data_IF_376828606356
#
_entry.id   IF_376828606356
#
_cell.length_a   1.000
_cell.length_b   1.000
_cell.length_c   1.000
_cell.angle_alpha   90.00
_cell.angle_beta   90.00
_cell.angle_gamma   90.00
#
_symmetry.space_group_name_H-M   'P 1'
#
loop_
_entity.id
_entity.type
_entity.pdbx_description
1 polymer ?
#
# COMPACT_ATOMS: atom_id res chain seq x y z
N UNK A 1 -17.94 -30.81 8.28
CA UNK A 1 -17.47 -29.99 7.01
C UNK A 1 -16.65 -28.98 7.59
N UNK A 2 -15.14 -29.07 6.73
CA UNK A 2 -14.29 -28.22 7.20
C UNK A 2 -14.51 -27.05 6.85
N UNK A 3 -14.51 -25.85 7.49
CA UNK A 3 -14.14 -24.76 7.44
C UNK A 3 -13.46 -23.99 6.32
N UNK A 4 -13.42 -24.09 4.82
CA UNK A 4 -12.11 -24.03 4.44
C UNK A 4 -12.15 -22.34 4.86
N UNK A 5 -10.87 -22.22 5.48
CA UNK A 5 -10.31 -21.08 5.76
C UNK A 5 -10.01 -19.97 4.76
N UNK A 6 -10.15 -19.51 4.00
CA UNK A 6 -10.40 -18.21 2.87
C UNK A 6 -9.28 -17.42 2.78
N UNK A 7 -8.46 -17.37 1.83
CA UNK A 7 -7.21 -16.16 2.32
C UNK A 7 -7.59 -16.32 0.36
N UNK A 8 -8.10 -14.53 0.46
CA UNK A 8 -8.18 -14.16 -0.52
C UNK A 8 -8.51 -12.26 -0.76
N UNK A 9 -7.73 -11.93 -2.27
CA UNK A 9 -8.02 -10.87 -2.73
C UNK A 9 -8.79 -10.00 -3.42
N UNK A 10 -10.17 -9.28 -3.42
CA UNK A 10 -11.16 -9.22 -4.46
C UNK A 10 -10.80 -7.48 -4.40
N UNK A 11 -10.23 -7.31 -6.20
CA UNK A 11 -10.16 -6.10 -6.87
C UNK A 11 -10.92 -5.50 -7.50
N UNK A 12 -11.41 -4.63 -7.55
CA UNK A 12 -12.31 -4.00 -8.99
C UNK A 12 -12.16 -2.18 -9.23
N UNK A 13 -12.18 -2.15 -10.61
CA UNK A 13 -11.69 -0.95 -10.93
C UNK A 13 -10.49 -0.12 -10.35
N UNK A 14 -9.22 -0.93 -9.81
CA UNK A 14 -8.03 -0.52 -9.30
C UNK A 14 -6.73 -0.57 -10.46
N UNK A 15 -6.19 0.81 -10.78
CA UNK A 15 -5.13 0.56 -11.51
C UNK A 15 -5.53 -0.27 -12.86
N UNK A 16 -4.81 -1.51 -13.15
CA UNK A 16 -5.04 -2.41 -14.47
C UNK A 16 -6.43 -3.33 -14.19
N UNK A 17 -6.72 -3.84 -12.97
CA UNK A 17 -7.54 -4.51 -12.47
C UNK A 17 -8.89 -4.18 -12.93
N UNK A 18 -9.74 -4.77 -13.78
CA UNK A 18 -11.11 -4.34 -13.64
C UNK A 18 -11.94 -4.68 -12.70
N UNK A 19 -11.63 -6.33 -12.71
CA UNK A 19 -12.10 -6.90 -11.35
C UNK A 19 -11.62 -8.39 -11.46
N UNK A 20 -11.27 -8.24 -10.33
CA UNK A 20 -10.14 -10.05 -10.30
C UNK A 20 -10.42 -10.79 -8.98
N UNK A 21 -10.43 -11.78 -8.66
CA UNK A 21 -10.77 -12.60 -7.50
C UNK A 21 -9.53 -13.23 -7.31
N UNK A 22 -8.25 -13.21 -6.34
CA UNK A 22 -7.39 -14.17 -5.94
C UNK A 22 -7.73 -14.76 -4.91
N UNK A 23 -7.31 -16.31 -4.85
CA UNK A 23 -7.23 -16.81 -3.40
C UNK A 23 -5.72 -17.26 -3.41
N UNK A 24 -5.54 -17.08 -2.00
CA UNK A 24 -4.36 -17.55 -1.61
C UNK A 24 -4.01 -18.75 -1.12
N UNK A 25 -2.88 -19.46 -1.14
CA UNK A 25 -2.35 -20.72 -0.15
C UNK A 25 -1.69 -20.33 1.30
N UNK A 26 -1.53 -21.11 1.82
CA UNK A 26 -0.56 -21.04 3.01
C UNK A 26 0.73 -21.40 2.80
N UNK A 27 1.90 -20.60 2.98
CA UNK A 27 3.21 -20.05 2.51
C UNK A 27 3.64 -19.30 1.43
N UNK A 28 4.23 -20.03 0.64
CA UNK A 28 4.53 -18.92 -0.50
C UNK A 28 3.70 -19.19 -1.43
N UNK A 29 3.26 -17.62 -1.66
CA UNK A 29 2.92 -17.93 -2.91
C UNK A 29 3.02 -16.97 -3.92
N UNK A 30 3.55 -17.05 -5.31
CA UNK A 30 3.92 -16.82 -6.45
C UNK A 30 3.21 -16.40 -7.50
N UNK A 31 3.93 -14.68 -7.61
CA UNK A 31 2.77 -14.15 -8.86
C UNK A 31 3.44 -13.98 -10.05
N UNK A 32 3.23 -14.17 -10.69
CA UNK A 32 3.73 -14.48 -12.15
C UNK A 32 3.15 -13.51 -13.39
N UNK A 33 3.84 -13.27 -14.79
CA UNK A 33 3.38 -12.31 -15.38
C UNK A 33 4.08 -11.64 -16.27
N UNK A 34 3.81 -10.65 -17.69
CA UNK A 34 4.18 -9.54 -18.21
C UNK A 34 4.44 -8.52 -17.27
N UNK A 35 5.47 -7.18 -17.70
CA UNK A 35 5.58 -6.41 -17.41
C UNK A 35 4.05 -5.39 -17.69
N UNK A 36 4.26 -4.63 -16.40
CA UNK A 36 2.37 -3.80 -16.46
C UNK A 36 1.72 -4.56 -16.31
N UNK A 37 1.72 -5.55 -15.80
CA UNK A 37 0.71 -6.54 -15.71
C UNK A 37 -0.05 -6.08 -13.84
N UNK A 38 0.13 -5.52 -13.65
CA UNK A 38 -0.25 -4.91 -12.07
C UNK A 38 0.54 -5.81 -10.66
N UNK A 39 0.93 -6.40 -11.23
CA UNK A 39 2.17 -7.45 -10.25
C UNK A 39 2.58 -6.75 -8.67
N UNK A 40 3.32 -5.84 -8.96
CA UNK A 40 3.58 -4.85 -7.98
C UNK A 40 2.44 -3.92 -7.28
N UNK A 41 1.73 -3.60 -7.89
CA UNK A 41 0.41 -2.88 -7.12
C UNK A 41 -0.45 -3.73 -7.11
N UNK A 42 -0.46 -5.18 -7.03
CA UNK A 42 -1.69 -6.31 -6.09
C UNK A 42 -0.93 -5.82 -5.18
N UNK A 43 0.58 -6.33 -4.74
CA UNK A 43 1.65 -6.70 -3.64
C UNK A 43 1.56 -5.15 -2.72
N UNK A 44 1.27 -4.07 -3.25
CA UNK A 44 0.95 -3.16 -2.33
C UNK A 44 -0.30 -2.68 -2.10
N UNK A 45 -1.05 -3.31 -2.95
CA UNK A 45 -2.58 -3.41 -1.98
C UNK A 45 -2.68 -4.17 -0.95
N UNK A 46 -2.23 -5.33 -1.41
CA UNK A 46 -1.83 -6.33 0.03
C UNK A 46 -1.37 -5.82 1.18
N UNK A 47 0.00 -5.05 0.95
CA UNK A 47 0.71 -4.58 1.86
C UNK A 47 0.17 -3.13 2.72
N UNK A 48 -0.92 -2.21 1.97
CA UNK A 48 -1.77 -1.32 2.08
C UNK A 48 -2.26 -1.44 3.16
N UNK A 49 -3.32 -2.62 3.00
CA UNK A 49 -4.52 -3.26 3.59
C UNK A 49 -3.56 -4.24 5.08
N UNK A 50 -2.52 -4.06 5.44
CA UNK A 50 -2.30 -4.92 6.18
C UNK A 50 -1.80 -4.07 6.95
N UNK A 51 -1.34 -2.42 6.78
CA UNK A 51 -0.52 -1.77 7.58
C UNK A 51 -2.01 -0.96 7.97
N UNK A 52 -3.59 -0.56 7.00
CA UNK A 52 -4.32 -0.23 7.83
C UNK A 52 -4.85 -0.97 8.62
N UNK A 53 -4.65 -1.99 9.36
CA UNK A 53 -4.83 -3.19 10.49
C UNK A 53 -3.98 -2.52 11.33
N UNK A 54 -2.93 -1.89 11.21
CA UNK A 54 -1.66 -1.41 12.47
C UNK A 54 -2.29 -0.26 12.81
N UNK A 55 -2.37 0.39 11.52
CA UNK A 55 -2.62 2.44 11.82
C UNK A 55 -4.05 2.86 12.35
N UNK A 56 -3.93 3.74 13.10
CA UNK A 56 -5.51 4.38 13.56
C UNK A 56 -6.06 5.00 11.81
N UNK A 57 -5.46 5.72 11.04
CA UNK A 57 -6.00 5.81 10.32
C UNK A 57 -6.32 5.31 9.31
N UNK A 58 -7.96 4.83 8.76
CA UNK A 58 -8.43 3.92 8.20
C UNK A 58 -9.36 4.36 7.01
N UNK A 59 -8.92 4.65 6.03
CA UNK A 59 -9.50 5.41 4.72
C UNK A 59 -9.18 5.87 4.25
N UNK A 60 -9.74 6.32 2.74
CA UNK A 60 -9.03 5.82 1.49
C UNK A 60 -7.55 6.84 1.41
N UNK A 61 -7.49 7.68 1.89
CA UNK A 61 -6.34 8.76 1.88
C UNK A 61 -5.19 7.67 2.32
N UNK A 62 -5.24 6.77 3.13
CA UNK A 62 -4.54 6.49 3.91
C UNK A 62 -3.71 4.72 2.95
N UNK A 63 -5.10 4.61 2.13
CA UNK A 63 -4.12 3.00 1.13
C UNK A 63 -3.54 4.17 -0.39
N UNK A 64 -4.06 5.24 -0.80
CA UNK A 64 -3.38 6.22 -1.48
C UNK A 64 -2.11 6.12 -1.66
N UNK A 65 -1.28 6.66 -0.20
CA UNK A 65 0.21 6.85 0.35
C UNK A 65 0.80 5.42 -0.58
N UNK A 66 0.56 4.73 -0.83
CA UNK A 66 1.03 3.59 -1.31
C UNK A 66 1.30 3.56 -2.53
N UNK A 67 0.76 4.31 -3.34
CA UNK A 67 0.71 4.46 -5.29
C UNK A 67 1.50 5.67 -5.60
N UNK A 68 2.49 5.71 -6.54
CA UNK A 68 2.85 7.02 -7.23
C UNK A 68 2.73 7.18 -8.10
N UNK A 69 1.99 8.71 -8.11
CA UNK A 69 1.51 9.90 -8.75
C UNK A 69 0.17 9.67 -8.79
N UNK A 70 -0.41 8.74 -7.88
CA UNK A 70 -2.10 8.96 -7.50
C UNK A 70 -1.78 9.50 -6.28
N UNK A 71 -1.68 10.85 -6.18
CA UNK A 71 -2.65 11.80 -5.82
C UNK A 71 -2.29 12.64 -4.75
N UNK A 72 -1.93 13.61 -5.43
CA UNK A 72 -2.60 15.21 -4.31
C UNK A 72 -4.02 14.70 -3.69
N UNK A 73 -3.90 14.82 -2.69
CA UNK A 73 -5.36 14.62 -1.46
C UNK A 73 -6.54 15.26 -2.13
N UNK A 74 -7.20 13.94 -2.97
CA UNK A 74 -8.35 14.33 -3.52
C UNK A 74 -8.59 13.62 -5.20
N UNK A 75 -7.68 13.37 -5.83
CA UNK A 75 -7.90 12.99 -6.93
C UNK A 75 -7.65 11.41 -7.29
N UNK A 76 -7.81 10.61 -5.91
CA UNK A 76 -7.88 9.24 -6.31
C UNK A 76 -9.12 8.82 -7.32
N UNK A 77 -10.16 9.52 -7.01
CA UNK A 77 -11.45 9.17 -7.77
C UNK A 77 -11.69 9.95 -8.54
N UNK A 78 -11.11 11.33 -8.53
CA UNK A 78 -11.61 12.25 -9.31
C UNK A 78 -11.19 11.87 -11.03
N UNK A 79 -10.63 10.76 -10.91
CA UNK A 79 -10.01 10.39 -12.09
C UNK A 79 -10.87 8.57 -12.23
N UNK A 80 -11.34 7.96 -11.56
CA UNK A 80 -11.99 7.17 -11.36
C UNK A 80 -13.83 7.17 -11.38
N UNK A 81 -13.82 7.68 -12.11
CA UNK A 81 -15.47 7.07 -12.47
C UNK A 81 -16.61 5.98 -12.45
N UNK A 82 -15.89 5.25 -11.52
CA UNK A 82 -16.60 3.96 -11.52
C UNK A 82 -16.32 3.52 -9.65
N UNK A 83 -17.32 2.56 -9.72
CA UNK A 83 -16.87 2.15 -7.84
C UNK A 83 -15.47 1.31 -7.61
N UNK A 84 -14.96 1.77 -6.61
CA UNK A 84 -13.68 0.95 -6.16
C UNK A 84 -13.66 0.42 -5.54
N UNK A 85 -13.51 -1.11 -5.63
CA UNK A 85 -13.49 -2.27 -4.04
C UNK A 85 -11.84 -2.89 -4.07
N UNK A 86 -11.54 -2.56 -3.05
CA UNK A 86 -10.32 -3.62 -2.72
C UNK A 86 -10.60 -4.04 -1.26
N UNK A 87 -10.37 -5.79 -1.35
CA UNK A 87 -10.91 -6.50 0.07
C UNK A 87 -10.28 -7.37 0.12
N UNK A 88 -9.12 -7.37 1.11
CA UNK A 88 -8.26 -8.46 1.76
C UNK A 88 -8.26 -9.19 3.08
N UNK A 89 -8.47 -10.32 2.90
CA UNK A 89 -8.63 -11.25 3.76
C UNK A 89 -7.35 -12.19 4.40
N UNK A 90 -7.17 -11.79 5.51
CA UNK A 90 -5.86 -13.19 6.07
C UNK A 90 -7.10 -14.40 6.76
N UNK A 91 -5.89 -14.87 6.78
CA UNK A 91 -6.77 -16.44 7.58
C UNK A 91 -7.54 -16.05 8.52
N UNK A 92 -8.38 -16.47 8.74
CA UNK A 92 -9.70 -16.68 9.51
C UNK A 92 -10.02 -15.01 10.51
N UNK A 93 -9.33 -13.96 9.67
CA UNK A 93 -9.93 -12.89 10.28
C UNK A 93 -11.03 -12.45 9.62
N UNK A 94 -11.64 -11.31 10.30
CA UNK A 94 -12.60 -10.69 10.19
C UNK A 94 -11.89 -9.51 8.77
N UNK A 95 -13.27 -8.51 8.41
CA UNK A 95 -12.81 -7.72 7.75
C UNK A 95 -13.65 -6.84 7.95
N UNK A 96 -12.61 -5.53 8.64
CA UNK A 96 -13.32 -4.44 8.95
C UNK A 96 -13.24 -3.38 7.33
N UNK A 97 -14.43 -3.17 7.07
CA UNK A 97 -14.64 -2.08 5.44
C UNK A 97 -14.68 -0.89 6.20
N UNK A 98 -14.48 0.23 5.47
CA UNK A 98 -14.73 1.14 5.22
C UNK A 98 -15.31 1.68 3.59
N UNK A 99 -16.59 2.02 3.62
CA UNK A 99 -17.31 2.51 2.55
C UNK A 99 -17.80 3.68 2.92
N UNK A 100 -17.72 4.21 1.72
CA UNK A 100 -17.94 6.02 1.27
C UNK A 100 -18.93 5.45 -0.03
N UNK A 101 -20.09 6.37 -0.15
CA UNK A 101 -20.87 6.77 -1.14
C UNK A 101 -20.72 8.34 -1.95
N UNK A 102 -19.97 8.65 -2.25
CA UNK A 102 -20.05 9.91 -2.74
C UNK A 102 -20.67 10.24 -3.97
N UNK A 103 -21.69 11.47 -4.15
CA UNK A 103 -22.07 11.88 -5.08
C UNK A 103 -20.88 12.66 -5.68
N UNK A 104 -21.20 12.99 -7.41
CA UNK A 104 -20.03 13.27 -7.93
C UNK A 104 -20.48 15.00 -7.74
N UNK A 105 -19.79 15.86 -7.06
CA UNK A 105 -19.49 17.20 -7.12
C UNK A 105 -18.56 17.60 -7.97
N UNK A 106 -18.67 18.09 -9.21
CA UNK A 106 -17.62 18.84 -9.79
C UNK A 106 -17.39 20.32 -9.53
N UNK A 107 -16.09 20.56 -8.88
CA UNK A 107 -15.96 22.40 -8.26
C UNK A 107 -15.02 22.63 -10.01
N UNK A 108 -15.96 23.79 -10.51
CA UNK A 108 -14.99 23.90 -11.65
C UNK A 108 -14.48 25.55 -11.10
N UNK A 109 -13.30 25.61 -10.60
CA UNK A 109 -12.73 27.26 -10.11
C UNK A 109 -11.93 28.03 -11.64
N UNK A 110 -12.96 29.32 -11.47
CA UNK A 110 -12.16 30.03 -12.37
C UNK A 110 -11.25 31.02 -11.73
N UNK A 111 -9.87 30.88 -12.22
CA UNK A 111 -8.60 31.69 -11.61
C UNK A 111 -8.35 32.84 -12.20
N UNK A 112 -7.89 33.85 -12.25
CA UNK A 112 -7.13 35.18 -12.86
C UNK A 112 -6.23 34.92 -12.80
N UNK A 113 -5.56 34.81 -14.05
CA UNK A 113 -4.25 34.50 -13.82
C UNK A 113 -3.19 35.22 -13.46
N UNK A 114 -4.16 36.76 -13.56
CA UNK A 114 -2.66 37.90 -13.24
C UNK A 114 -2.79 38.60 -11.76
N UNK A 115 -3.94 38.29 -10.57
CA UNK A 115 -3.87 38.38 -9.40
C UNK A 115 -3.85 37.35 -8.61
N UNK A 116 -3.98 35.71 -9.37
CA UNK A 116 -4.72 34.52 -8.23
C UNK A 116 -5.24 34.48 -7.75
N UNK A 117 -6.30 35.10 -8.08
CA UNK A 117 -7.98 35.70 -7.10
C UNK A 117 -8.97 34.37 -8.06
N UNK A 118 -9.58 33.77 -7.59
CA UNK A 118 -10.65 32.83 -7.51
C UNK A 118 -12.22 34.24 -8.29
N UNK A 119 -12.29 33.93 -9.59
CA UNK A 119 -13.21 34.72 -10.18
C UNK A 119 -14.44 34.04 -9.80
N UNK A 120 -14.88 32.94 -10.28
CA UNK A 120 -15.94 32.21 -9.80
C UNK A 120 -15.85 30.92 -9.74
N UNK A 121 -16.76 29.96 -8.94
CA UNK A 121 -17.04 28.78 -8.64
C UNK A 121 -18.40 28.46 -8.86
N UNK A 122 -17.76 27.14 -10.24
CA UNK A 122 -19.17 26.50 -10.25
C UNK A 122 -19.30 24.95 -9.39
N UNK A 123 -20.36 24.86 -8.83
CA UNK A 123 -20.60 23.22 -8.50
C UNK A 123 -21.55 22.64 -9.23
N UNK A 124 -21.35 21.24 -10.01
CA UNK A 124 -21.87 20.83 -10.65
C UNK A 124 -22.39 19.53 -10.15
N UNK A 125 -23.29 19.30 -9.67
CA UNK A 125 -23.61 17.82 -9.64
C UNK A 125 -23.92 17.01 -10.54
N UNK A 126 -22.92 15.82 -11.09
CA UNK A 126 -22.92 15.21 -11.67
C UNK A 126 -23.95 13.88 -11.13
N UNK A 127 -24.61 12.85 -12.50
CA UNK A 127 -25.31 11.71 -11.59
C UNK A 127 -24.74 10.88 -11.66
N UNK A 128 -23.41 11.09 -11.50
CA UNK A 128 -22.46 9.82 -11.25
C UNK A 128 -21.93 9.42 -10.41
N UNK A 129 -22.49 8.51 -9.53
CA UNK A 129 -22.05 8.13 -8.18
C UNK A 129 -20.60 7.03 -8.26
N UNK A 130 -20.11 7.88 -7.77
CA UNK A 130 -18.68 7.54 -7.23
C UNK A 130 -18.75 6.83 -5.77
N UNK A 131 -17.69 5.18 -5.74
CA UNK A 131 -17.85 4.95 -4.17
C UNK A 131 -16.97 4.20 -4.19
N UNK A 132 -16.23 3.88 -3.02
CA UNK A 132 -15.20 3.01 -2.63
C UNK A 132 -15.54 1.98 -1.30
N UNK A 133 -15.14 1.09 -1.59
CA UNK A 133 -15.01 0.05 -0.25
C UNK A 133 -13.97 -0.98 -0.40
N UNK A 134 -13.17 -0.57 0.77
CA UNK A 134 -11.87 -1.30 1.02
C UNK A 134 -12.03 -1.90 2.31
N UNK A 135 -11.78 -2.90 2.26
CA UNK A 135 -11.67 -4.14 3.25
C UNK A 135 -10.30 -4.58 3.62
N UNK A 136 -10.22 -4.31 4.77
CA UNK A 136 -8.72 -4.87 5.60
C UNK A 136 -9.00 -5.66 6.50
N UNK A 137 -8.12 -6.30 7.13
CA UNK A 137 -8.03 -7.33 8.16
C UNK A 137 -8.26 -6.69 9.62
N UNK A 138 -9.63 -7.43 10.46
CA UNK A 138 -9.60 -6.78 11.43
C UNK A 138 -8.63 -6.78 12.82
N UNK A 139 -7.66 -7.82 12.56
CA UNK A 139 -7.01 -7.98 13.45
C UNK A 139 -5.22 -7.44 12.67
N UNK A 140 -4.44 -6.81 13.76
CA UNK A 140 -2.80 -6.37 13.15
C UNK A 140 -2.54 -7.11 12.43
N UNK A 141 -1.62 -7.02 11.29
CA UNK A 141 -0.86 -7.70 10.39
C UNK A 141 0.66 -7.30 10.20
N UNK A 142 1.46 -8.48 11.09
CA UNK A 142 2.82 -8.21 10.89
C UNK A 142 3.23 -8.20 9.13
N UNK A 143 3.19 -7.44 8.22
CA UNK A 143 3.92 -7.65 6.76
C UNK A 143 5.11 -6.58 6.94
N UNK A 144 5.61 -6.88 5.75
CA UNK A 144 7.22 -6.36 5.37
C UNK A 144 6.99 -6.13 3.90
N UNK A 145 7.35 -4.83 2.94
CA UNK A 145 6.98 -5.23 1.90
C UNK A 145 8.68 -5.14 1.58
N UNK A 146 8.89 -5.38 0.77
CA UNK A 146 10.28 -5.76 0.13
C UNK A 146 10.31 -5.29 -1.58
N UNK A 147 10.98 -4.27 -1.89
CA UNK A 147 11.00 -3.14 -3.13
C UNK A 147 11.69 -3.67 -4.27
N UNK A 148 11.63 -4.03 -4.56
CA UNK A 148 12.30 -4.61 -6.04
C UNK A 148 13.87 -3.66 -6.76
N UNK A 149 13.25 -2.30 -6.01
CA UNK A 149 14.62 -1.22 -6.01
C UNK A 149 14.90 -1.43 -4.98
N UNK A 150 16.38 -0.85 -4.90
CA UNK A 150 17.58 -0.75 -4.10
C UNK A 150 17.37 0.38 -3.12
N UNK A 151 16.93 0.18 -2.35
CA UNK A 151 16.31 1.60 -0.85
C UNK A 151 17.26 1.74 -0.10
N UNK A 152 18.11 0.74 0.27
CA UNK A 152 18.86 0.55 1.67
C UNK A 152 20.48 1.41 1.57
N UNK A 153 21.10 1.55 0.16
CA UNK A 153 22.14 2.32 -0.30
C UNK A 153 21.84 3.56 -0.45
N UNK A 154 20.90 3.71 -0.57
CA UNK A 154 19.88 5.43 -0.63
C UNK A 154 19.47 5.83 0.79
N UNK A 155 19.05 4.96 1.83
CA UNK A 155 18.22 5.36 3.39
C UNK A 155 18.52 6.75 3.41
N UNK A 156 20.27 7.23 3.35
CA UNK A 156 20.42 7.99 4.02
C UNK A 156 20.65 9.60 3.65
N UNK A 157 19.63 10.03 4.32
CA UNK A 157 18.82 11.35 4.19
C UNK A 157 17.56 11.28 3.25
N UNK A 158 17.05 10.46 3.00
CA UNK A 158 16.04 10.04 2.08
C UNK A 158 14.87 10.10 3.01
N UNK A 159 14.77 9.48 4.37
CA UNK A 159 13.56 9.85 5.28
C UNK A 159 13.52 11.23 5.68
N UNK A 160 14.64 12.13 5.95
CA UNK A 160 14.87 13.59 5.59
C UNK A 160 13.88 14.42 4.60
N UNK A 161 14.57 13.43 3.49
CA UNK A 161 13.90 14.74 2.47
C UNK A 161 12.25 14.16 2.13
N UNK A 162 11.85 13.01 2.26
CA UNK A 162 10.66 13.11 2.39
C UNK A 162 10.02 13.47 2.92
N UNK A 163 10.11 13.55 4.92
CA UNK A 163 9.61 14.29 5.63
C UNK A 163 9.43 15.83 5.18
N UNK A 164 10.28 16.78 4.49
CA UNK A 164 10.74 17.83 4.57
C UNK A 164 9.85 18.52 3.16
N UNK A 165 10.13 17.47 2.17
CA UNK A 165 9.12 17.79 0.80
C UNK A 165 8.61 17.10 0.06
N UNK A 166 7.24 17.20 -0.70
CA UNK A 166 6.69 16.20 -1.21
C UNK A 166 7.03 15.59 -1.93
N UNK A 167 7.43 14.49 -2.09
CA UNK A 167 8.73 13.49 -3.09
C UNK A 167 7.42 12.88 -3.63
N UNK A 168 7.67 12.69 -5.04
CA UNK A 168 6.77 11.50 -5.80
C UNK A 168 7.06 10.25 -5.42
N UNK A 169 7.52 9.82 -3.99
CA UNK A 169 7.91 8.75 -3.63
C UNK A 169 6.51 7.91 -3.15
N UNK A 170 5.91 6.45 -3.21
CA UNK A 170 4.94 5.85 -2.02
C UNK A 170 5.54 5.74 -1.02
N UNK A 171 4.57 5.67 0.18
CA UNK A 171 4.67 5.30 1.24
C UNK A 171 5.64 3.96 1.82
N UNK A 172 5.42 2.32 0.36
CA UNK A 172 6.26 1.55 0.36
C UNK A 172 8.10 1.44 0.83
N UNK A 173 8.42 2.61 0.17
CA UNK A 173 9.88 3.30 0.22
C UNK A 173 10.10 3.76 1.47
N UNK A 174 9.42 4.26 2.09
CA UNK A 174 9.94 5.39 3.45
C UNK A 174 9.64 4.16 4.66
N UNK A 175 8.42 3.24 4.09
CA UNK A 175 8.40 1.68 5.28
C UNK A 175 9.61 0.65 5.42
N UNK A 176 9.72 0.36 4.45
CA UNK A 176 10.91 -0.38 3.85
C UNK A 176 12.19 -0.08 4.33
N UNK A 177 12.64 1.46 4.45
CA UNK A 177 14.25 1.81 4.96
C UNK A 177 13.56 2.11 6.34
N UNK A 178 12.52 2.37 7.16
CA UNK A 178 12.28 2.89 8.35
C UNK A 178 12.20 1.94 9.28
N UNK A 179 12.24 0.40 8.82
CA UNK A 179 11.38 -0.82 9.23
C UNK A 179 13.21 -1.09 8.78
N UNK A 180 13.97 -1.45 8.53
CA UNK A 180 15.26 -1.71 8.19
C UNK A 180 16.26 -0.70 9.23
N UNK A 181 15.83 0.47 9.39
CA UNK A 181 16.64 1.01 9.99
C UNK A 181 16.53 1.10 11.73
N UNK A 182 15.07 0.05 12.18
CA UNK A 182 14.95 -0.13 13.57
C UNK A 182 16.11 -0.24 14.36
N UNK A 183 16.68 -0.20 15.55
CA UNK A 183 17.34 -0.51 16.76
C UNK A 183 17.76 -2.27 16.39
N UNK A 184 19.05 -3.01 16.49
CA UNK A 184 19.04 -3.85 17.18
C UNK A 184 18.86 -4.48 17.79
N UNK A 185 17.95 -5.92 17.70
CA UNK A 185 17.74 -6.49 19.15
C UNK A 185 18.82 -7.20 19.69
N UNK A 186 19.25 -6.52 20.99
CA UNK A 186 20.30 -7.07 21.63
C UNK A 186 20.81 -8.48 22.08
N UNK A 187 20.01 -9.84 21.42
CA UNK A 187 20.10 -10.69 21.44
C UNK A 187 19.40 -11.23 20.29
N UNK A 188 20.42 -12.01 19.29
CA UNK A 188 20.27 -13.22 18.14
C UNK A 188 19.26 -14.01 18.22
N UNK A 189 17.80 -14.34 17.89
CA UNK A 189 16.82 -14.95 17.89
C UNK A 189 16.96 -16.39 17.54
N UNK A 190 16.68 -17.40 18.04
CA UNK A 190 16.57 -18.55 17.44
C UNK A 190 16.60 -18.74 16.02
N UNK A 191 15.69 -18.09 15.29
CA UNK A 191 15.12 -18.02 13.50
C UNK A 191 16.18 -17.53 12.88
N UNK A 192 16.54 -16.47 13.43
CA UNK A 192 18.01 -15.57 12.95
C UNK A 192 19.17 -16.54 12.84
N UNK A 193 19.57 -17.45 14.10
CA UNK A 193 20.69 -17.82 13.75
C UNK A 193 20.68 -18.82 12.88
N UNK A 194 19.56 -19.38 12.48
CA UNK A 194 19.00 -20.49 11.32
C UNK A 194 19.50 -19.65 10.21
N UNK A 195 18.44 -18.89 9.89
CA UNK A 195 18.81 -17.82 8.62
C UNK A 195 20.32 -17.53 8.49
N UNK A 196 21.10 -16.35 8.84
CA UNK A 196 22.08 -16.18 9.01
C UNK A 196 22.99 -17.23 8.47
N UNK A 197 22.79 -18.59 9.14
CA UNK A 197 23.66 -19.85 8.89
C UNK A 197 22.96 -20.80 7.00
N UNK A 198 22.02 -20.34 6.57
CA UNK A 198 21.39 -20.41 5.45
C UNK A 198 22.35 -19.24 4.24
N UNK A 199 22.13 -18.12 5.24
CA UNK A 199 22.90 -17.40 3.94
C UNK A 199 24.29 -17.38 3.87
N UNK A 200 25.27 -17.39 5.06
CA UNK A 200 26.50 -17.66 4.77
C UNK A 200 26.82 -18.78 3.54
N UNK A 201 25.94 -19.62 3.95
CA UNK A 201 25.76 -21.23 2.61
C UNK A 201 25.72 -20.51 1.62
N UNK A 202 24.58 -19.96 1.20
CA UNK A 202 24.73 -19.09 0.23
C UNK A 202 25.22 -18.32 -0.34
N UNK A 203 26.23 -17.49 0.30
CA UNK A 203 27.37 -16.36 0.28
C UNK A 203 28.76 -16.63 -0.38
N UNK A 204 28.68 -17.92 0.18
CA UNK A 204 30.30 -18.57 0.34
C UNK A 204 30.81 -17.69 1.37
N UNK A 205 30.34 -17.29 2.15
CA UNK A 205 30.81 -16.44 3.21
C UNK A 205 30.45 -16.70 4.97
N UNK A 206 31.31 -15.70 5.71
CA UNK A 206 30.79 -15.88 6.96
C UNK A 206 30.01 -14.47 7.66
N UNK A 207 28.58 -14.87 7.90
CA UNK A 207 27.57 -13.63 8.88
C UNK A 207 28.78 -13.46 9.63
N UNK A 208 28.82 -11.89 9.94
CA UNK A 208 29.13 -11.58 11.38
C UNK A 208 28.38 -10.45 11.63
N UNK A 209 27.79 -10.72 12.95
CA UNK A 209 26.66 -9.77 13.50
C UNK A 209 27.46 -9.02 14.72
N UNK A 210 27.46 -7.89 14.72
CA UNK A 210 28.12 -6.85 15.26
C UNK A 210 27.34 -5.91 15.94
N UNK A 211 26.93 -6.06 17.54
CA UNK A 211 26.16 -4.57 17.98
C UNK A 211 27.13 -3.07 17.93
N UNK A 212 26.28 -2.13 16.91
CA UNK A 212 26.63 -0.75 16.83
C UNK A 212 26.40 0.17 18.08
#
# INVERSE_FOLDING_TARGET
MTIEHKRYIYIKNFTVFKEEHLDFSKGINVIIGENGTGKTHLLKCIYAACEMSNEGNRDIDSISNYFVGALKKGEFFTKHIKPLVLLVRPQDDGIIKDKQYLMGELHINFINKSTNKTIQNIDVESEDEYSYEIGFPDKEQKALFIPAKEMLSHSKGFLALNNKYDMPFDKTYVDSITNAELPETKEISPLNEKLLKVISKIIDGKTVFSFF
#
